data_IF_748427612478
#
_entry.id   IF_748427612478
#
_cell.length_a   1.000
_cell.length_b   1.000
_cell.length_c   1.000
_cell.angle_alpha   90.00
_cell.angle_beta   90.00
_cell.angle_gamma   90.00
#
_symmetry.space_group_name_H-M   'P 1'
#
loop_
_entity.id
_entity.type
_entity.pdbx_description
1 polymer ?
#
# COMPACT_ATOMS: atom_id res chain seq x y z
N UNK A 1 7.81 4.45 17.78
CA UNK A 1 7.45 2.50 17.67
C UNK A 1 6.69 1.82 17.23
N UNK A 2 5.01 2.67 18.23
CA UNK A 2 3.49 1.97 17.88
C UNK A 2 3.54 1.99 16.34
N UNK A 3 4.13 2.63 15.56
CA UNK A 3 3.45 2.55 13.72
C UNK A 3 4.18 1.53 12.95
N UNK A 4 4.98 0.75 13.80
CA UNK A 4 6.37 0.12 12.50
C UNK A 4 5.39 -0.89 13.32
N UNK A 5 5.14 -1.98 12.20
CA UNK A 5 5.08 -3.44 12.09
C UNK A 5 5.66 -4.23 11.12
N UNK A 6 6.62 -5.26 11.94
CA UNK A 6 7.34 -6.12 11.17
C UNK A 6 6.12 -7.35 10.75
N UNK A 7 6.62 -7.75 9.84
CA UNK A 7 6.15 -8.81 9.30
C UNK A 7 7.18 -10.31 8.89
N UNK A 8 6.53 -11.17 8.38
CA UNK A 8 7.05 -12.36 7.98
C UNK A 8 7.23 -12.56 6.02
N UNK A 9 6.03 -11.70 5.85
CA UNK A 9 6.00 -11.58 4.19
C UNK A 9 4.85 -10.17 4.52
N UNK A 10 5.42 -9.63 2.55
CA UNK A 10 4.58 -8.27 2.39
C UNK A 10 3.27 -9.16 1.95
N UNK A 11 3.34 -10.09 1.78
CA UNK A 11 1.70 -10.71 1.28
C UNK A 11 0.76 -11.10 1.99
N UNK A 12 1.18 -10.73 3.74
CA UNK A 12 0.19 -10.78 4.88
C UNK A 12 -0.37 -9.75 4.69
N UNK A 13 0.69 -8.24 4.65
CA UNK A 13 -0.17 -7.45 4.76
C UNK A 13 -1.27 -7.44 3.87
N UNK A 14 -1.84 -7.69 2.85
CA UNK A 14 -2.72 -8.21 2.12
C UNK A 14 -3.81 -8.99 2.96
N UNK A 15 -3.61 -9.53 3.92
CA UNK A 15 -4.94 -10.34 4.79
C UNK A 15 -4.93 -9.44 5.91
N UNK A 16 -4.27 -8.72 5.92
CA UNK A 16 -4.70 -7.70 7.00
C UNK A 16 -5.46 -6.47 6.38
N UNK A 17 -5.23 -6.28 5.36
CA UNK A 17 -6.27 -5.47 4.71
C UNK A 17 -7.47 -5.75 4.29
N UNK A 18 -7.41 -7.23 3.80
CA UNK A 18 -8.72 -8.02 3.40
C UNK A 18 -9.67 -8.05 4.67
N UNK A 19 -9.13 -8.06 6.13
CA UNK A 19 -9.76 -8.66 7.58
C UNK A 19 -10.10 -7.24 7.92
N UNK A 20 -9.71 -6.08 7.80
CA UNK A 20 -9.95 -4.57 8.37
C UNK A 20 -10.66 -3.89 7.63
N UNK A 21 -10.78 -4.22 6.12
CA UNK A 21 -11.40 -3.46 5.59
C UNK A 21 -12.92 -4.40 4.98
N UNK A 22 -14.12 -3.79 5.15
CA UNK A 22 -15.26 -4.88 4.71
C UNK A 22 -14.80 -4.94 3.26
N UNK A 23 -16.04 -5.91 2.52
CA UNK A 23 -16.04 -6.15 1.52
C UNK A 23 -16.90 -5.43 0.70
N UNK A 24 -17.31 -4.27 1.03
CA UNK A 24 -18.35 -3.39 0.70
C UNK A 24 -17.51 -1.97 -0.49
N UNK A 25 -15.68 -2.12 0.85
CA UNK A 25 -14.99 -0.85 -0.15
C UNK A 25 -14.73 -1.21 -1.75
N UNK A 26 -14.63 0.22 -2.12
CA UNK A 26 -14.42 0.06 -3.58
C UNK A 26 -12.85 0.13 -3.95
N UNK A 27 -12.36 -0.28 -4.37
CA UNK A 27 -10.33 -0.35 -4.89
C UNK A 27 -10.58 0.22 -6.21
N UNK A 28 -9.32 0.84 -5.63
CA UNK A 28 -8.82 1.50 -7.32
C UNK A 28 -7.62 1.10 -7.40
N UNK A 29 -6.87 0.37 -8.46
CA UNK A 29 -5.57 -0.27 -9.16
C UNK A 29 -4.97 0.50 -10.06
N UNK A 30 -3.51 0.73 -10.24
CA UNK A 30 -2.74 1.04 -11.41
C UNK A 30 -3.18 -0.36 -12.50
N UNK A 31 -3.11 0.14 -13.97
CA UNK A 31 -3.29 -1.16 -15.00
C UNK A 31 -2.54 -0.69 -16.12
N UNK A 32 -1.19 -1.61 -16.06
CA UNK A 32 -0.86 -2.71 -15.91
C UNK A 32 -0.22 -2.40 -13.74
N UNK A 33 -0.29 -3.69 -13.19
CA UNK A 33 -0.23 -3.35 -11.63
C UNK A 33 0.37 -5.40 -11.25
N UNK A 34 1.10 -4.94 -9.61
CA UNK A 34 1.39 -6.09 -9.33
C UNK A 34 -0.04 -7.18 -9.38
N UNK A 35 -0.33 -8.00 -9.86
CA UNK A 35 -1.44 -9.09 -9.72
C UNK A 35 -1.95 -9.44 -8.56
N UNK A 36 -1.25 -9.40 -7.32
CA UNK A 36 -1.51 -9.47 -6.30
C UNK A 36 -2.78 -8.87 -5.77
N UNK A 37 -2.98 -7.46 -6.10
CA UNK A 37 -3.70 -6.65 -5.35
C UNK A 37 -4.73 -6.60 -5.86
N UNK A 38 -5.01 -7.40 -7.43
CA UNK A 38 -6.68 -7.58 -7.84
C UNK A 38 -6.76 -9.07 -7.38
N UNK A 39 -6.20 -9.62 -7.28
CA UNK A 39 -6.34 -11.53 -6.62
C UNK A 39 -6.56 -11.49 -5.52
N UNK A 40 -6.15 -11.03 -4.43
CA UNK A 40 -6.37 -10.64 -3.16
C UNK A 40 -7.76 -9.85 -2.90
N UNK A 41 -8.23 -9.41 -3.70
CA UNK A 41 -9.41 -8.78 -3.56
C UNK A 41 -10.72 -9.53 -4.39
N UNK A 42 -10.06 -9.88 -5.14
CA UNK A 42 -10.94 -11.17 -5.66
C UNK A 42 -11.35 -12.55 -4.47
N UNK A 43 -10.39 -12.73 -4.19
CA UNK A 43 -10.36 -13.69 -2.62
C UNK A 43 -11.49 -13.49 -1.97
N UNK A 44 -11.59 -12.18 -1.59
CA UNK A 44 -12.00 -11.17 -0.57
C UNK A 44 -13.40 -11.15 -0.54
N UNK A 45 -13.81 -11.18 -1.96
CA UNK A 45 -15.12 -10.91 -2.77
C UNK A 45 -15.60 -9.63 -2.46
N UNK A 46 -14.31 -9.30 -3.26
CA UNK A 46 -14.57 -7.35 -3.09
C UNK A 46 -14.91 -7.16 -4.45
N UNK A 47 -14.70 -7.43 -5.53
CA UNK A 47 -14.67 -6.88 -6.48
C UNK A 47 -15.61 -7.06 -7.56
N UNK A 48 -16.94 -7.40 -7.16
CA UNK A 48 -17.90 -8.19 -7.99
C UNK A 48 -17.78 -9.35 -9.33
N UNK A 49 -19.08 -9.08 -9.81
CA UNK A 49 -18.27 -10.05 -11.09
C UNK A 49 -17.88 -9.60 -12.30
N UNK A 50 -17.45 -10.45 -12.89
CA UNK A 50 -16.16 -11.02 -13.63
C UNK A 50 -17.10 -10.78 -15.44
N UNK A 51 -16.89 -9.74 -15.94
CA UNK A 51 -17.53 -9.85 -17.19
C UNK A 51 -16.64 -8.83 -18.35
N UNK A 52 -16.46 -8.87 -19.52
CA UNK A 52 -15.58 -8.12 -20.46
C UNK A 52 -13.94 -8.61 -20.07
N UNK A 53 -13.24 -9.01 -19.68
CA UNK A 53 -12.63 -9.06 -19.49
C UNK A 53 -11.50 -8.21 -18.24
N UNK A 54 -12.53 -7.77 -17.20
CA UNK A 54 -12.45 -7.03 -15.80
C UNK A 54 -12.99 -7.47 -14.72
N UNK A 55 -13.43 -6.84 -13.55
CA UNK A 55 -14.25 -7.04 -12.61
C UNK A 55 -15.20 -5.96 -12.14
N UNK A 56 -16.23 -6.05 -12.24
CA UNK A 56 -16.92 -4.60 -12.41
C UNK A 56 -17.21 -3.45 -10.59
N UNK A 57 -16.37 -4.62 -9.84
CA UNK A 57 -16.46 -3.50 -8.40
C UNK A 57 -14.82 -3.15 -8.22
N UNK A 58 -14.32 -3.23 -9.67
CA UNK A 58 -12.33 -2.79 -9.47
C UNK A 58 -12.62 -1.20 -10.30
N UNK A 59 -11.78 -0.53 -9.50
CA UNK A 59 -11.64 1.01 -10.59
C UNK A 59 -10.41 0.93 -11.12
N UNK A 60 -10.38 0.71 -12.33
CA UNK A 60 -9.05 0.65 -13.23
C UNK A 60 -8.09 1.84 -13.32
N UNK A 61 -7.31 2.50 -13.29
CA UNK A 61 -6.44 3.15 -13.63
C UNK A 61 -5.28 3.15 -14.87
N UNK A 62 -5.65 3.24 -16.07
CA UNK A 62 -4.62 3.28 -16.88
C UNK A 62 -3.09 3.69 -16.41
N UNK A 63 -2.37 3.39 -16.74
CA UNK A 63 -0.73 3.32 -16.62
C UNK A 63 0.12 2.94 -17.79
N UNK A 64 0.00 3.35 -18.75
CA UNK A 64 0.15 2.91 -20.03
C UNK A 64 1.31 3.66 -20.87
N UNK A 65 1.51 3.97 -22.26
CA UNK A 65 2.09 4.83 -22.86
C UNK A 65 1.88 6.12 -23.12
N UNK A 66 0.41 6.23 -23.53
CA UNK A 66 -0.23 7.18 -24.09
C UNK A 66 -0.46 8.38 -22.58
N UNK A 67 -0.59 7.80 -21.57
CA UNK A 67 -0.21 9.12 -20.29
C UNK A 67 0.73 9.12 -19.61
N UNK A 68 2.14 8.53 -20.23
CA UNK A 68 3.56 8.32 -19.86
C UNK A 68 3.21 7.44 -18.76
N UNK A 69 2.40 6.09 -18.51
CA UNK A 69 2.45 5.71 -17.31
C UNK A 69 2.48 6.49 -15.85
N UNK A 70 1.67 7.90 -15.96
CA UNK A 70 1.06 8.24 -15.16
C UNK A 70 -0.15 7.92 -14.65
N UNK A 71 -0.84 7.39 -13.51
CA UNK A 71 -2.16 7.47 -13.41
C UNK A 71 -2.91 8.39 -13.12
N UNK A 72 -4.16 8.74 -13.70
CA UNK A 72 -4.86 9.83 -13.39
C UNK A 72 -5.68 9.08 -12.18
N UNK A 73 -6.43 10.32 -11.17
CA UNK A 73 -7.13 9.88 -10.38
C UNK A 73 -8.49 9.77 -10.74
N UNK A 74 -9.06 8.70 -10.02
CA UNK A 74 -10.24 8.02 -10.35
C UNK A 74 -11.45 9.05 -10.40
N UNK A 75 -12.06 8.84 -11.52
CA UNK A 75 -13.13 9.93 -11.63
C UNK A 75 -14.28 9.76 -10.60
N UNK A 76 -14.56 8.82 -9.83
CA UNK A 76 -15.28 8.52 -8.92
C UNK A 76 -14.46 8.13 -7.81
N UNK A 77 -16.02 8.20 -6.18
CA UNK A 77 -15.27 7.89 -5.23
C UNK A 77 -14.80 6.27 -4.90
N UNK A 78 -13.24 6.27 -4.74
CA UNK A 78 -13.07 5.08 -4.20
C UNK A 78 -12.94 5.27 -2.45
N UNK A 79 -12.39 3.69 -1.78
CA UNK A 79 -12.61 3.70 -0.96
C UNK A 79 -10.61 3.34 -0.35
N UNK A 80 -10.11 2.71 -1.16
CA UNK A 80 -8.72 1.56 -1.08
C UNK A 80 -8.18 2.32 -2.53
N UNK A 81 -7.24 2.85 -2.38
CA UNK A 81 -6.13 3.24 -3.73
C UNK A 81 -5.09 2.27 -3.55
N UNK A 82 -4.49 1.63 -4.47
CA UNK A 82 -3.05 0.98 -4.74
C UNK A 82 -2.01 1.43 -5.42
N UNK A 83 -1.25 2.05 -5.04
CA UNK A 83 -0.23 2.55 -5.67
C UNK A 83 1.39 1.79 -5.25
N UNK A 84 1.96 1.49 -6.07
CA UNK A 84 2.87 0.90 -6.07
C UNK A 84 4.44 2.15 -6.78
N UNK A 85 5.31 2.34 -5.87
CA UNK A 85 6.26 3.32 -6.34
C UNK A 85 7.38 3.13 -5.82
N UNK A 86 8.31 2.52 -6.77
CA UNK A 86 8.09 2.16 -8.41
C UNK A 86 7.33 1.26 -8.40
N UNK A 87 6.35 1.47 -9.40
CA UNK A 87 5.29 0.37 -10.30
C UNK A 87 6.25 -0.55 -10.40
N UNK A 88 5.91 -1.51 -10.18
CA UNK A 88 4.95 -3.30 -10.60
C UNK A 88 4.49 -3.43 -11.67
N UNK A 89 4.29 -3.15 -12.85
CA UNK A 89 5.49 -4.13 -13.79
C UNK A 89 6.58 -2.96 -14.38
N UNK A 90 5.92 -1.14 -14.84
CA UNK A 90 6.10 -0.52 -15.12
C UNK A 90 8.11 0.70 -14.72
N UNK A 91 7.95 -0.16 -13.91
CA UNK A 91 9.58 0.40 -12.96
C UNK A 91 9.26 2.08 -13.00
N UNK A 92 7.53 2.80 -13.42
CA UNK A 92 7.62 4.21 -13.55
C UNK A 92 7.50 4.94 -11.89
N UNK A 93 8.10 6.12 -11.69
CA UNK A 93 7.75 6.70 -9.88
C UNK A 93 6.64 7.81 -10.48
N UNK A 94 6.75 8.07 -9.34
CA UNK A 94 5.39 9.75 -9.06
C UNK A 94 6.62 10.59 -8.16
N UNK A 95 6.07 12.10 -9.29
CA UNK A 95 7.09 13.11 -8.31
C UNK A 95 6.27 13.88 -7.03
N UNK A 96 6.24 14.37 -6.29
CA UNK A 96 5.84 15.34 -5.15
C UNK A 96 5.10 15.57 -5.46
N UNK A 97 4.68 16.39 -6.65
CA UNK A 97 3.72 16.66 -7.42
C UNK A 97 2.67 15.93 -7.42
N UNK A 98 3.01 14.91 -8.22
CA UNK A 98 1.71 13.79 -8.23
C UNK A 98 1.51 12.98 -7.15
N UNK A 99 1.91 12.66 -6.16
CA UNK A 99 1.86 12.18 -5.17
C UNK A 99 1.10 13.20 -4.20
N UNK A 100 1.14 14.17 -4.24
CA UNK A 100 0.11 15.10 -3.58
C UNK A 100 -0.60 15.51 -3.56
N UNK A 101 -1.24 14.93 -5.46
CA UNK A 101 -2.40 15.36 -5.77
C UNK A 101 -3.44 13.80 -5.44
N UNK A 102 -3.04 12.59 -5.22
CA UNK A 102 -3.31 11.24 -4.41
C UNK A 102 -3.65 12.17 -3.36
N UNK A 103 -2.60 12.61 -2.48
CA UNK A 103 -2.92 12.91 -0.96
C UNK A 103 -4.73 13.48 -0.71
N UNK A 104 -3.86 14.63 -1.23
CA UNK A 104 -5.08 15.49 -1.69
C UNK A 104 -6.50 14.72 -1.94
N UNK A 105 -6.88 13.92 -2.90
CA UNK A 105 -7.90 12.94 -3.28
C UNK A 105 -8.26 12.35 -2.07
N UNK A 106 -7.53 11.36 -1.58
CA UNK A 106 -7.41 11.04 -0.64
C UNK A 106 -8.28 11.47 0.41
N UNK A 107 -7.25 12.75 1.10
CA UNK A 107 -8.46 13.42 2.33
C UNK A 107 -9.86 13.98 1.81
N UNK A 108 -9.55 14.57 0.94
CA UNK A 108 -10.66 15.05 0.58
C UNK A 108 -12.24 13.53 0.00
N UNK A 109 -11.77 12.32 -0.07
CA UNK A 109 -13.06 11.69 -0.15
C UNK A 109 -12.87 10.44 1.09
N UNK A 110 -12.27 10.38 2.12
CA UNK A 110 -12.00 9.56 3.13
C UNK A 110 -11.60 8.63 3.13
N UNK A 111 -10.42 8.12 1.84
CA UNK A 111 -10.00 7.34 1.06
C UNK A 111 -8.47 7.00 1.87
N UNK A 112 -7.92 5.28 1.45
CA UNK A 112 -6.57 5.31 2.13
C UNK A 112 -6.35 4.68 1.34
N UNK A 113 -4.50 5.07 1.01
CA UNK A 113 -3.79 5.15 0.29
C UNK A 113 -2.54 3.74 0.87
N UNK A 114 -3.02 2.88 -0.02
CA UNK A 114 -2.16 1.76 0.06
C UNK A 114 -1.03 2.17 -0.68
N UNK A 115 0.53 1.97 -0.04
CA UNK A 115 1.94 3.02 -0.58
C UNK A 115 2.34 1.73 -0.49
N UNK A 116 2.82 0.69 -1.47
CA UNK A 116 4.33 -0.08 -2.05
C UNK A 116 5.24 0.35 -2.08
N UNK A 117 5.94 0.33 -1.17
CA UNK A 117 7.68 1.16 -1.62
C UNK A 117 8.42 -0.17 -1.85
N UNK A 118 8.35 -1.33 -2.09
CA UNK A 118 9.24 -2.24 -1.74
C UNK A 118 10.28 -1.95 -2.70
N UNK A 119 9.90 -1.10 -4.21
CA UNK A 119 11.37 -0.82 -4.85
C UNK A 119 11.68 0.18 -4.52
N UNK A 120 11.67 1.40 -3.46
CA UNK A 120 12.07 2.57 -3.07
C UNK A 120 13.78 2.65 -3.25
N UNK A 121 14.06 1.06 -2.62
CA UNK A 121 16.10 1.56 -2.78
C UNK A 121 16.56 1.54 -4.27
N UNK A 122 15.62 1.68 -5.56
CA UNK A 122 16.44 1.63 -6.43
C UNK A 122 15.65 2.95 -7.52
N UNK A 123 15.32 3.99 -6.40
CA UNK A 123 15.02 5.31 -7.10
C UNK A 123 16.52 6.13 -6.70
N UNK A 124 16.73 6.51 -7.84
CA UNK A 124 18.07 7.18 -7.99
C UNK A 124 18.12 8.67 -8.46
N UNK A 125 16.82 8.83 -8.89
CA UNK A 125 16.72 10.50 -9.01
C UNK A 125 16.00 11.15 -7.35
N UNK A 126 17.14 12.28 -7.40
CA UNK A 126 17.04 12.64 -5.67
C UNK A 126 15.47 13.39 -5.76
N UNK A 127 14.76 14.12 -6.90
CA UNK A 127 13.57 14.85 -6.49
C UNK A 127 12.53 13.61 -6.05
N UNK A 128 12.85 12.46 -6.91
CA UNK A 128 11.77 11.56 -6.00
C UNK A 128 11.19 10.84 -5.18
N UNK A 129 10.33 10.83 -4.32
CA UNK A 129 10.36 10.80 -2.93
C UNK A 129 10.36 9.19 -2.34
N UNK A 130 10.97 8.72 -1.66
CA UNK A 130 11.64 7.61 -1.23
C UNK A 130 10.12 7.31 -0.18
N UNK A 131 9.30 7.67 0.07
CA UNK A 131 8.26 7.77 0.85
C UNK A 131 7.39 8.56 0.71
N UNK A 132 5.73 7.91 0.76
CA UNK A 132 4.81 8.79 0.87
C UNK A 132 4.73 9.71 2.12
N UNK A 133 5.25 9.53 3.23
CA UNK A 133 5.44 10.53 4.39
C UNK A 133 6.15 11.47 3.70
N UNK A 134 7.20 11.74 3.01
CA UNK A 134 7.81 12.95 2.20
C UNK A 134 6.79 14.54 1.81
N UNK A 135 5.28 13.82 1.21
CA UNK A 135 4.02 14.28 1.00
C UNK A 135 3.62 15.04 1.98
N UNK A 136 2.95 16.32 2.24
CA UNK A 136 2.41 17.33 3.51
C UNK A 136 0.77 16.41 3.51
N UNK A 137 0.23 15.85 5.23
CA UNK A 137 -0.90 15.15 4.88
C UNK A 137 -1.38 13.33 4.42
N UNK A 138 -0.20 13.25 3.93
CA UNK A 138 -0.27 11.75 3.89
C UNK A 138 0.09 10.43 4.86
N UNK A 139 0.89 11.14 6.33
CA UNK A 139 0.06 10.61 7.79
C UNK A 139 -1.13 10.28 7.72
N UNK A 140 -1.75 11.23 7.71
CA UNK A 140 -3.74 10.89 7.59
C UNK A 140 -4.35 9.94 7.17
N UNK A 141 -3.67 9.47 5.56
CA UNK A 141 -4.63 8.86 4.46
C UNK A 141 -3.50 7.68 4.38
N UNK A 142 -2.80 7.36 4.13
CA UNK A 142 -1.72 6.37 3.73
C UNK A 142 -1.08 5.36 4.38
N UNK A 143 -1.39 4.12 4.23
CA UNK A 143 -0.12 2.96 4.93
C UNK A 143 0.57 2.99 3.99
N UNK A 144 1.97 2.82 4.82
CA UNK A 144 2.96 2.33 3.55
C UNK A 144 3.77 0.98 3.78
N UNK A 145 3.84 0.08 2.97
CA UNK A 145 4.55 -0.90 2.73
C UNK A 145 5.82 -1.09 1.88
N UNK A 146 6.80 -2.02 3.31
CA UNK A 146 8.08 -1.53 2.92
C UNK A 146 8.54 -3.78 2.98
N UNK A 147 9.88 -3.60 1.65
CA UNK A 147 10.02 -5.12 1.92
C UNK A 147 11.38 -4.84 1.51
N UNK A 148 12.46 -6.10 2.48
CA UNK A 148 13.75 -6.07 2.48
C UNK A 148 14.00 -7.13 1.23
N UNK A 149 12.98 -7.98 0.51
CA UNK A 149 13.06 -8.82 -0.66
C UNK A 149 13.82 -7.97 -1.50
N UNK A 150 13.96 -6.36 -1.76
CA UNK A 150 14.79 -6.13 -2.75
C UNK A 150 15.98 -5.54 -1.96
N UNK A 151 15.48 -4.74 -1.41
CA UNK A 151 16.47 -3.82 -0.88
C UNK A 151 17.88 -4.57 -0.74
N UNK A 152 17.28 -5.59 0.70
CA UNK A 152 18.69 -6.59 0.84
C UNK A 152 18.84 -7.85 0.07
N UNK A 153 18.02 -8.11 -0.61
CA UNK A 153 17.91 -9.61 -1.18
C UNK A 153 17.13 -11.17 -0.58
N UNK A 154 16.33 -10.11 0.24
CA UNK A 154 15.54 -10.75 1.53
C UNK A 154 14.34 -12.01 0.81
N UNK A 155 14.36 -12.32 -0.43
CA UNK A 155 13.25 -12.47 -0.44
C UNK A 155 13.02 -14.03 -0.13
N UNK A 156 13.99 -15.06 0.22
CA UNK A 156 14.24 -16.13 0.95
C UNK A 156 13.76 -16.14 2.49
N UNK A 157 14.92 -15.20 3.27
CA UNK A 157 14.15 -14.78 4.45
C UNK A 157 12.51 -14.31 5.03
N UNK A 158 11.86 -13.64 4.22
CA UNK A 158 11.01 -12.99 4.33
C UNK A 158 10.69 -11.67 5.23
N UNK A 159 11.27 -10.93 5.54
CA UNK A 159 11.40 -9.90 6.31
C UNK A 159 10.43 -8.36 5.79
N UNK A 160 9.63 -7.95 5.80
CA UNK A 160 8.99 -6.87 5.22
C UNK A 160 8.49 -6.08 6.72
N UNK A 161 8.04 -4.85 6.68
CA UNK A 161 7.62 -3.78 7.62
C UNK A 161 6.44 -2.83 6.80
N UNK A 162 5.38 -2.43 8.00
CA UNK A 162 4.47 -1.92 7.41
C UNK A 162 4.31 -0.57 8.23
N UNK A 163 4.47 0.70 7.81
CA UNK A 163 4.41 2.01 8.41
C UNK A 163 2.36 2.17 8.85
N UNK A 164 2.19 2.75 9.70
CA UNK A 164 0.48 2.85 9.82
C UNK A 164 0.82 4.17 10.91
N UNK A 165 0.53 5.19 10.61
CA UNK A 165 0.63 6.25 11.54
C UNK A 165 -0.74 6.53 12.73
N UNK A 166 -0.38 6.57 12.97
CA UNK A 166 -1.68 6.74 14.65
C UNK A 166 -2.78 7.67 14.03
N UNK A 167 -2.86 8.83 13.16
CA UNK A 167 -3.68 9.68 12.59
C UNK A 167 -4.47 9.14 11.34
N UNK A 168 -4.19 8.00 10.94
CA UNK A 168 -4.52 7.03 9.79
C UNK A 168 -5.91 6.65 10.47
N UNK A 169 -7.28 7.21 9.61
CA UNK A 169 -8.66 6.59 10.33
C UNK A 169 -9.40 6.60 8.86
N UNK A 170 -9.91 5.20 9.16
CA UNK A 170 -11.26 4.62 8.51
C UNK A 170 -12.77 4.90 9.03
N UNK A 171 -13.25 4.71 7.89
CA UNK A 171 -14.94 5.11 8.33
C UNK A 171 -15.91 3.78 8.52
N UNK A 172 -16.78 3.94 9.06
CA UNK A 172 -17.86 2.67 9.16
C UNK A 172 -18.74 2.81 8.02
N UNK A 173 -19.84 2.46 7.36
CA UNK A 173 -21.02 2.28 6.75
C UNK A 173 -21.65 3.83 7.70
N UNK A 174 -22.05 3.98 8.91
CA UNK A 174 -22.70 5.20 9.51
C UNK A 174 -21.24 6.52 9.60
N UNK A 175 -20.46 6.55 9.28
CA UNK A 175 -19.51 7.31 9.42
C UNK A 175 -18.51 7.93 10.53
N UNK A 176 -18.61 6.62 11.23
CA UNK A 176 -17.88 6.42 12.45
C UNK A 176 -16.35 6.04 12.08
N UNK A 177 -15.61 7.39 12.92
CA UNK A 177 -14.46 7.11 12.45
C UNK A 177 -13.50 5.82 13.34
N UNK A 178 -12.91 5.24 13.19
CA UNK A 178 -12.02 3.96 12.96
C UNK A 178 -10.33 4.43 13.23
N UNK A 179 -9.74 4.11 14.21
CA UNK A 179 -8.19 4.01 14.00
C UNK A 179 -7.43 2.52 13.49
N UNK A 180 -7.11 2.92 12.63
CA UNK A 180 -6.55 1.59 11.55
C UNK A 180 -5.33 1.32 11.97
N UNK A 181 -4.47 2.06 12.75
CA UNK A 181 -3.56 1.96 13.69
C UNK A 181 -3.83 0.16 14.87
N UNK A 182 -5.05 0.72 15.52
CA UNK A 182 -5.20 0.41 16.97
C UNK A 182 -6.30 -0.97 16.12
N UNK A 183 -6.62 -1.47 14.96
CA UNK A 183 -7.22 -2.53 14.10
C UNK A 183 -6.66 -3.00 13.53
N UNK A 184 -5.45 -2.85 13.09
CA UNK A 184 -3.94 -3.60 12.62
C UNK A 184 -3.29 -3.80 13.00
N UNK A 185 -2.94 -3.07 14.67
CA UNK A 185 -2.38 -3.78 15.92
C UNK A 185 -2.71 -5.42 16.17
N UNK A 186 -4.24 -4.60 16.68
CA UNK A 186 -5.55 -5.74 17.41
C UNK A 186 -5.11 -7.44 16.52
N UNK A 187 -5.47 -6.84 15.14
CA UNK A 187 -5.33 -8.03 14.48
C UNK A 187 -3.61 -8.82 14.17
N UNK A 188 -2.71 -8.03 13.74
CA UNK A 188 -1.46 -8.31 14.13
C UNK A 188 -0.70 -9.38 15.29
N UNK A 189 -1.18 -8.68 16.29
CA UNK A 189 -1.16 -9.35 17.67
C UNK A 189 -1.71 -10.77 18.07
N UNK A 190 -2.71 -10.99 17.17
CA UNK A 190 -4.09 -11.79 17.41
C UNK A 190 -3.28 -12.91 16.55
N UNK A 191 -3.25 -12.86 15.35
CA UNK A 191 -2.64 -13.43 14.37
C UNK A 191 -1.16 -13.66 13.98
N UNK A 192 -0.18 -13.43 14.43
CA UNK A 192 1.09 -13.26 14.44
C UNK A 192 2.36 -12.74 15.28
N UNK A 193 2.80 -13.31 15.63
CA UNK A 193 4.23 -13.91 16.71
C UNK A 193 5.50 -12.89 16.15
N UNK A 194 5.49 -12.03 15.20
CA UNK A 194 6.76 -11.28 14.36
C UNK A 194 7.44 -12.18 13.74
N UNK A 195 8.54 -11.24 13.48
CA UNK A 195 9.80 -11.92 11.96
C UNK A 195 10.77 -12.87 13.63
N UNK A 196 11.20 -13.44 12.79
CA UNK A 196 12.08 -14.42 14.07
C UNK A 196 13.69 -13.39 14.03
N UNK A 197 13.69 -13.25 15.42
CA UNK A 197 14.57 -12.52 15.48
C UNK A 197 15.96 -12.07 15.00
N UNK A 198 16.60 -13.12 14.79
CA UNK A 198 17.88 -13.55 13.57
C UNK A 198 17.71 -12.61 12.15
N UNK A 199 16.80 -12.88 11.70
CA UNK A 199 16.12 -12.17 10.46
C UNK A 199 16.05 -11.14 10.76
N UNK A 200 15.57 -10.29 12.03
CA UNK A 200 15.01 -8.92 12.32
C UNK A 200 16.58 -8.22 12.52
N UNK A 201 17.68 -8.60 12.61
CA UNK A 201 18.87 -8.33 12.86
C UNK A 201 19.78 -8.28 11.53
N UNK A 202 19.43 -9.15 11.18
CA UNK A 202 19.97 -9.21 9.53
C UNK A 202 19.32 -8.03 8.12
N UNK A 203 17.84 -7.54 8.61
CA UNK A 203 17.69 -6.19 8.27
C UNK A 203 17.82 -5.31 8.75
N UNK A 204 18.27 -5.28 10.43
CA UNK A 204 18.51 -3.56 10.85
C UNK A 204 20.38 -3.73 10.12
N UNK A 205 21.49 -4.60 9.70
CA UNK A 205 21.91 -4.36 8.90
C UNK A 205 22.48 -3.65 8.03
N UNK A 206 21.36 -4.05 7.57
CA UNK A 206 20.99 -3.52 5.76
C UNK A 206 21.32 -1.79 6.20
N UNK A 207 21.10 -1.12 7.41
CA UNK A 207 21.07 0.62 7.49
C UNK A 207 22.34 0.64 8.29
N UNK A 208 23.29 -0.04 8.63
CA UNK A 208 24.54 -0.03 8.83
C UNK A 208 26.10 0.43 7.88
N UNK A 209 26.85 1.00 7.89
CA UNK A 209 27.74 1.75 7.20
C UNK A 209 28.52 0.16 6.47
N UNK A 210 28.69 -0.96 7.04
CA UNK A 210 29.35 -1.95 7.08
C UNK A 210 29.08 -3.15 5.34
#
# INVERSE_FOLDING_TARGET
>A
EDEIFFFFFSKRDVGNIQEIFGIDNKVAITDPVYPVYLDTNVMAGRTGSFADGIFEGVVYMPCNAENNFTPELPKEKVDLIYLCVPNNPTGTTLSKGELKKWVDYARANKAIILFDAAYEAYIQEADIPHSIYEIEGAKEVAIEFRSFSKTAGFTGTRCAFTVIPKTVMAYTKNGEAQSVNKLWNRRHTTKFNGTPYIIQKGAEAVYTPE
#
